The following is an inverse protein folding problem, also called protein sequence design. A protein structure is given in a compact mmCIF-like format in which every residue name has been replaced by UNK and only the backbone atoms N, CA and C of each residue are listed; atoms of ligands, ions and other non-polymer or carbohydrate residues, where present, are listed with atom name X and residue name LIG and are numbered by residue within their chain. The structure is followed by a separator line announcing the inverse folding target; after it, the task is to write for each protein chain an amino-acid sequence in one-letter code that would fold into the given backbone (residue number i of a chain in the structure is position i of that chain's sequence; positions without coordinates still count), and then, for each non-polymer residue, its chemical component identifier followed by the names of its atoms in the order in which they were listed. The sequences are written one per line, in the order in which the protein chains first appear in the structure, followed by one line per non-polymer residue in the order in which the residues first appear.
data_IF_693779127598
#
_entry.id   IF_693779127598
#
_cell.length_a   1.000
_cell.length_b   1.000
_cell.length_c   1.000
_cell.angle_alpha   90.00
_cell.angle_beta   90.00
_cell.angle_gamma   90.00
#
_symmetry.space_group_name_H-M   'P 1'
#
loop_
_entity.id
_entity.type
_entity.pdbx_description
1 polymer ?
#
# COMPACT_ATOMS: atom_id res chain seq x y z
N UNK A 1 -2.65 1.35 -7.55
CA UNK A 1 -3.23 1.45 -6.24
C UNK A 1 -4.84 1.17 -6.03
N UNK A 2 -4.98 -0.21 -5.19
CA UNK A 2 -6.48 -0.35 -5.27
C UNK A 2 -6.66 -0.18 -3.36
N UNK A 3 -7.48 0.70 -3.13
CA UNK A 3 -7.74 1.75 -1.87
C UNK A 3 -9.55 0.97 -1.68
N UNK A 4 -9.73 1.13 0.04
CA UNK A 4 -11.11 1.15 0.32
C UNK A 4 -11.64 -0.35 -0.45
N UNK A 5 -11.00 -1.48 0.21
CA UNK A 5 -11.48 -2.52 0.00
C UNK A 5 -12.62 -3.02 0.81
N UNK A 6 -13.88 -3.25 0.24
CA UNK A 6 -14.67 -4.03 1.40
C UNK A 6 -15.01 -5.16 0.62
N UNK A 7 -14.98 -6.51 1.47
CA UNK A 7 -15.08 -8.00 1.11
C UNK A 7 -16.34 -8.32 1.99
N UNK A 8 -17.25 -9.15 1.55
CA UNK A 8 -18.61 -9.52 2.33
C UNK A 8 -17.95 -11.08 1.45
N UNK A 9 -18.30 -12.12 2.53
CA UNK A 9 -18.01 -13.28 2.65
C UNK A 9 -19.28 -13.95 3.09
N UNK A 10 -20.05 -15.20 2.24
CA UNK A 10 -20.99 -16.05 2.45
C UNK A 10 -19.71 -17.35 2.88
N UNK A 11 -19.70 -17.97 3.63
CA UNK A 11 -18.91 -19.20 4.02
C UNK A 11 -19.78 -20.47 3.34
N UNK A 12 -21.18 -20.38 4.32
CA UNK A 12 -22.10 -21.30 3.73
C UNK A 12 -22.20 -21.91 2.42
N UNK A 13 -22.21 -20.63 1.36
CA UNK A 13 -22.98 -20.95 0.28
C UNK A 13 -21.00 -20.87 -0.80
N UNK A 14 -20.13 -20.12 -0.19
CA UNK A 14 -18.60 -20.34 -0.63
C UNK A 14 -18.40 -19.52 -1.81
N UNK A 15 -19.28 -18.26 -1.43
CA UNK A 15 -19.07 -16.93 -2.41
C UNK A 15 -18.68 -16.01 -1.69
N UNK A 16 -18.24 -14.99 -2.28
CA UNK A 16 -17.74 -14.03 -1.80
C UNK A 16 -17.89 -12.19 -2.87
N UNK A 17 -18.13 -11.23 -2.19
CA UNK A 17 -18.04 -9.96 -3.10
C UNK A 17 -17.50 -8.78 -2.86
N UNK A 18 -16.66 -8.53 -3.47
CA UNK A 18 -15.36 -6.96 -2.77
C UNK A 18 -15.27 -5.75 -3.56
N UNK A 19 -16.03 -4.41 -3.04
CA UNK A 19 -15.78 -3.49 -3.92
C UNK A 19 -14.85 -2.98 -3.25
N UNK A 20 -14.04 -2.19 -4.25
CA UNK A 20 -12.67 -1.15 -4.19
C UNK A 20 -12.64 -0.01 -4.81
N UNK A 21 -11.78 1.09 -4.86
CA UNK A 21 -10.90 1.74 -5.32
C UNK A 21 -9.55 1.90 -5.94
N UNK A 22 -9.62 2.00 -7.38
CA UNK A 22 -8.21 1.65 -8.07
C UNK A 22 -8.02 3.49 -8.51
N UNK A 23 -6.35 3.61 -8.13
CA UNK A 23 -6.01 4.96 -8.75
C UNK A 23 -5.21 4.22 -9.27
N UNK A 24 -4.56 4.76 -10.69
CA UNK A 24 -3.95 4.40 -11.31
C UNK A 24 -2.25 5.37 -12.00
N UNK A 25 -1.22 5.18 -11.53
CA UNK A 25 -0.39 5.83 -11.69
C UNK A 25 0.68 5.28 -12.77
N UNK A 26 1.37 6.13 -13.74
CA UNK A 26 2.56 5.14 -14.47
C UNK A 26 3.74 6.56 -14.73
N UNK A 27 4.95 6.02 -15.09
CA UNK A 27 5.91 7.02 -15.16
C UNK A 27 6.47 5.84 -16.89
N UNK A 28 7.11 6.41 -17.90
CA UNK A 28 7.59 5.98 -19.26
C UNK A 28 8.20 6.73 -19.39
N UNK A 29 9.83 6.31 -20.21
CA UNK A 29 11.03 7.33 -20.52
C UNK A 29 10.94 8.65 -20.80
N UNK A 30 9.75 9.03 -21.22
CA UNK A 30 9.09 10.23 -22.21
C UNK A 30 8.17 10.64 -21.39
N UNK A 31 7.64 10.22 -20.22
CA UNK A 31 6.45 10.42 -19.40
C UNK A 31 6.66 10.63 -17.43
N UNK A 32 6.88 11.52 -16.82
CA UNK A 32 7.15 11.81 -15.28
C UNK A 32 5.94 11.13 -15.06
N UNK A 33 5.92 10.25 -13.35
CA UNK A 33 5.41 9.58 -13.03
C UNK A 33 3.88 10.50 -12.66
N UNK A 34 2.77 10.55 -12.61
CA UNK A 34 1.51 10.90 -12.99
C UNK A 34 0.34 10.22 -12.38
N UNK A 35 -0.71 10.87 -11.65
CA UNK A 35 -1.88 9.73 -11.90
C UNK A 35 -2.50 9.97 -13.30
N UNK A 36 -3.17 8.82 -13.64
CA UNK A 36 -3.91 8.18 -14.74
C UNK A 36 -4.97 8.02 -15.14
N UNK A 37 -5.40 7.62 -13.70
CA UNK A 37 -6.74 6.99 -13.87
C UNK A 37 -6.89 6.57 -12.43
N UNK A 38 -8.50 6.87 -11.55
CA UNK A 38 -8.86 6.51 -10.71
C UNK A 38 -10.37 6.02 -11.18
N UNK A 39 -10.61 5.24 -10.21
CA UNK A 39 -12.21 3.86 -10.65
C UNK A 39 -12.42 3.17 -9.24
N UNK A 40 -13.65 2.22 -9.20
CA UNK A 40 -13.80 1.12 -9.08
C UNK A 40 -13.97 -0.10 -9.43
N UNK A 41 -13.25 -1.02 -8.45
CA UNK A 41 -13.50 -2.47 -8.74
C UNK A 41 -15.01 -3.24 -7.95
N UNK A 42 -15.74 -3.85 -8.59
CA UNK A 42 -16.87 -4.75 -7.74
C UNK A 42 -16.66 -6.32 -8.59
N UNK A 43 -15.83 -7.20 -7.46
CA UNK A 43 -15.51 -8.30 -7.89
C UNK A 43 -16.41 -9.02 -7.34
N UNK A 44 -16.49 -10.16 -8.05
CA UNK A 44 -17.37 -11.40 -7.12
C UNK A 44 -16.35 -13.07 -7.31
N UNK A 45 -16.40 -13.69 -6.70
CA UNK A 45 -15.79 -15.06 -5.78
C UNK A 45 -16.37 -15.81 -5.76
N UNK A 46 -15.82 -17.45 -5.86
CA UNK A 46 -16.61 -18.57 -5.17
C UNK A 46 -15.61 -19.53 -5.20
N UNK A 47 -15.80 -20.35 -4.13
CA UNK A 47 -14.95 -21.49 -3.35
C UNK A 47 -14.74 -22.36 -4.07
N UNK A 48 -13.83 -22.86 -4.94
CA UNK A 48 -13.45 -23.94 -5.85
C UNK A 48 -12.29 -25.21 -5.08
N UNK A 49 -12.54 -25.86 -4.56
CA UNK A 49 -11.41 -26.55 -3.60
C UNK A 49 -11.02 -26.46 -2.96
N UNK A 50 -11.67 -25.53 -1.98
CA UNK A 50 -10.90 -24.87 -0.94
C UNK A 50 -9.90 -23.77 -0.85
N UNK A 51 -9.96 -22.88 -2.30
CA UNK A 51 -9.34 -21.81 -2.60
C UNK A 51 -10.58 -20.76 -3.14
N UNK A 52 -10.56 -19.94 -3.04
CA UNK A 52 -11.30 -17.84 -3.44
C UNK A 52 -10.57 -18.00 -4.88
N UNK A 53 -11.61 -18.13 -6.00
CA UNK A 53 -11.32 -17.62 -7.48
C UNK A 53 -12.27 -16.80 -7.72
N UNK A 54 -12.01 -15.52 -8.68
CA UNK A 54 -12.57 -14.63 -9.42
C UNK A 54 -13.83 -14.91 -10.65
N UNK A 55 -14.80 -15.17 -9.92
CA UNK A 55 -15.80 -15.42 -11.18
C UNK A 55 -16.33 -14.69 -12.27
N UNK A 56 -16.59 -13.03 -11.72
CA UNK A 56 -16.26 -11.86 -12.47
C UNK A 56 -15.84 -10.71 -11.85
N UNK A 57 -15.50 -9.83 -12.66
CA UNK A 57 -14.80 -8.37 -12.07
C UNK A 57 -15.35 -7.41 -13.07
N UNK A 58 -15.96 -6.46 -12.57
CA UNK A 58 -16.51 -5.32 -12.83
C UNK A 58 -15.34 -4.13 -12.82
N UNK A 59 -14.98 -3.42 -13.60
CA UNK A 59 -14.23 -2.39 -13.89
C UNK A 59 -14.69 -1.11 -14.41
N UNK A 60 -15.23 0.37 -12.94
CA UNK A 60 -15.43 1.07 -13.39
C UNK A 60 -14.51 2.53 -13.73
N UNK A 61 -14.06 2.87 -14.65
CA UNK A 61 -13.40 4.00 -14.95
C UNK A 61 -14.18 5.29 -14.38
N UNK A 62 -13.97 5.69 -12.98
CA UNK A 62 -14.41 7.49 -12.32
C UNK A 62 -13.90 8.54 -13.22
N UNK A 63 -12.42 8.59 -13.27
CA UNK A 63 -11.50 9.70 -14.17
C UNK A 63 -10.44 9.06 -15.04
N UNK A 64 -10.18 9.50 -15.91
CA UNK A 64 -9.40 9.40 -16.47
C UNK A 64 -8.32 10.67 -17.50
N UNK A 65 -7.18 10.39 -17.69
CA UNK A 65 -6.25 11.35 -18.36
C UNK A 65 -6.10 10.44 -19.99
N UNK A 66 -4.97 10.38 -20.44
CA UNK A 66 -4.32 10.21 -21.24
C UNK A 66 -3.94 9.02 -21.03
N UNK A 67 -4.44 7.53 -21.65
CA UNK A 67 -4.27 6.09 -21.51
C UNK A 67 -3.40 5.75 -22.66
N UNK A 68 -3.35 6.43 -23.86
CA UNK A 68 -2.61 5.83 -24.74
C UNK A 68 -1.36 4.79 -24.63
N UNK A 69 -0.51 5.63 -23.56
CA UNK A 69 0.98 4.22 -23.08
C UNK A 69 0.64 3.69 -22.20
N UNK A 70 -0.80 3.54 -21.61
CA UNK A 70 -0.65 2.65 -20.52
C UNK A 70 -1.94 1.53 -21.62
N UNK A 71 -2.98 1.58 -22.03
CA UNK A 71 -3.77 0.92 -22.45
C UNK A 71 -3.46 0.28 -24.09
N UNK A 72 -3.52 -0.67 -24.98
CA UNK A 72 -3.19 -0.98 -26.19
C UNK A 72 -4.49 -1.98 -25.98
N UNK A 73 -4.71 -1.44 -27.75
CA UNK A 73 -5.92 -2.06 -28.52
C UNK A 73 -7.22 -2.49 -27.49
N UNK A 74 -7.73 -1.51 -26.42
CA UNK A 74 -8.87 -1.68 -26.09
C UNK A 74 -9.40 -0.39 -26.11
N UNK A 75 -10.63 -0.24 -27.06
CA UNK A 75 -11.43 0.88 -26.72
C UNK A 75 -12.49 1.15 -25.60
N UNK A 76 -12.31 2.42 -24.66
CA UNK A 76 -12.91 2.54 -23.38
C UNK A 76 -14.49 3.28 -24.12
N UNK A 77 -15.40 2.44 -23.99
CA UNK A 77 -16.71 2.64 -24.04
C UNK A 77 -17.31 4.25 -23.60
N UNK A 78 -17.95 4.96 -24.04
CA UNK A 78 -18.41 5.87 -22.86
C UNK A 78 -19.30 5.08 -21.68
N UNK A 79 -18.94 5.66 -21.15
CA UNK A 79 -19.57 5.05 -19.71
C UNK A 79 -21.10 4.78 -19.45
N UNK A 80 -22.00 3.44 -19.65
CA UNK A 80 -23.34 3.72 -19.11
C UNK A 80 -23.52 4.45 -17.81
N UNK A 81 -24.43 5.49 -17.98
CA UNK A 81 -24.63 6.35 -17.20
C UNK A 81 -25.73 5.78 -15.83
N UNK A 82 -25.71 4.53 -16.56
CA UNK A 82 -26.92 3.76 -15.56
C UNK A 82 -26.23 3.14 -14.07
N UNK A 83 -26.66 4.10 -12.67
CA UNK A 83 -26.24 4.34 -11.70
C UNK A 83 -26.53 2.89 -11.12
N UNK A 84 -27.47 1.78 -11.47
CA UNK A 84 -27.97 1.00 -11.01
C UNK A 84 -26.97 -0.51 -10.94
N UNK A 85 -25.72 0.06 -11.64
CA UNK A 85 -24.46 -0.78 -12.21
C UNK A 85 -23.38 -0.53 -10.33
N UNK A 86 -23.99 0.17 -9.80
CA UNK A 86 -23.20 0.76 -8.46
C UNK A 86 -23.10 -0.22 -7.42
N UNK A 87 -22.98 -1.49 -7.87
CA UNK A 87 -23.51 -2.14 -6.41
C UNK A 87 -25.05 -2.01 -5.42
N UNK A 88 -25.51 -3.44 -4.57
CA UNK A 88 -26.12 -3.17 -3.79
C UNK A 88 -26.47 -1.55 -3.13
N UNK A 89 -27.72 -1.27 -2.78
CA UNK A 89 -28.21 0.01 -2.26
C UNK A 89 -27.27 -0.01 -0.87
N UNK A 90 -26.96 0.73 -0.52
CA UNK A 90 -26.51 1.48 0.63
C UNK A 90 -27.31 0.57 1.78
N UNK A 91 -28.70 0.19 2.00
CA UNK A 91 -29.48 -0.17 2.76
C UNK A 91 -29.23 -1.57 3.33
N UNK A 92 -28.40 -2.16 2.00
CA UNK A 92 -28.24 -4.08 2.20
C UNK A 92 -26.89 -3.82 2.79
N UNK A 93 -26.03 -3.16 3.44
CA UNK A 93 -24.68 -3.45 4.11
C UNK A 93 -24.53 -4.50 5.28
N UNK A 94 -24.12 -5.60 4.66
CA UNK A 94 -23.78 -6.10 6.36
C UNK A 94 -22.86 -5.96 7.15
N UNK A 95 -23.20 -6.07 8.66
CA UNK A 95 -22.02 -5.44 9.71
C UNK A 95 -20.63 -6.10 9.07
N UNK A 96 -19.79 -5.12 9.08
CA UNK A 96 -18.54 -5.03 8.45
C UNK A 96 -17.77 -5.89 9.21
N UNK A 97 -17.28 -6.95 9.05
CA UNK A 97 -15.89 -8.25 9.67
C UNK A 97 -14.95 -7.79 10.46
N UNK A 98 -15.36 -7.47 11.53
CA UNK A 98 -14.24 -7.29 12.50
C UNK A 98 -12.97 -8.38 12.26
N UNK A 99 -11.76 -7.14 12.05
CA UNK A 99 -10.59 -8.43 11.79
C UNK A 99 -10.06 -8.78 13.25
N UNK A 100 -9.65 -9.96 12.94
CA UNK A 100 -9.51 -10.57 13.74
C UNK A 100 -7.87 -9.96 14.53
N UNK A 101 -7.79 -10.68 16.21
CA UNK A 101 -6.47 -9.89 16.42
C UNK A 101 -5.03 -9.71 15.89
N UNK A 102 -4.97 -10.90 14.95
CA UNK A 102 -3.51 -11.18 13.94
C UNK A 102 -3.40 -10.03 12.69
N UNK A 103 -4.95 -9.78 11.97
CA UNK A 103 -4.63 -8.68 11.24
C UNK A 103 -4.81 -7.50 12.04
N UNK A 104 -5.15 -7.07 12.93
CA UNK A 104 -5.33 -5.73 13.67
C UNK A 104 -3.99 -5.15 14.38
N UNK A 105 -3.35 -6.16 14.83
CA UNK A 105 -2.01 -6.37 15.31
C UNK A 105 -0.85 -6.22 14.00
N UNK A 106 -0.78 -6.69 12.93
CA UNK A 106 -0.27 -6.54 11.72
C UNK A 106 -0.56 -5.21 11.21
N UNK A 107 -1.65 -5.14 10.83
CA UNK A 107 -1.98 -3.56 10.13
C UNK A 107 -1.43 -2.45 11.10
N UNK A 108 -1.81 -2.57 12.08
CA UNK A 108 -1.13 -1.71 13.17
C UNK A 108 0.19 -1.38 12.82
N UNK A 109 0.65 -2.21 12.76
CA UNK A 109 2.62 -2.47 13.06
C UNK A 109 2.93 -1.82 11.45
N UNK A 110 1.98 -2.23 10.03
CA UNK A 110 2.28 -1.23 8.82
C UNK A 110 2.16 0.22 9.07
N UNK A 111 0.63 0.52 9.42
CA UNK A 111 0.26 1.40 9.54
C UNK A 111 1.11 2.88 10.17
N UNK A 112 1.67 2.16 12.05
CA UNK A 112 2.54 2.80 12.65
C UNK A 112 3.50 3.25 12.53
N UNK A 113 4.33 2.33 11.47
CA UNK A 113 5.98 2.39 11.18
C UNK A 113 5.91 3.65 9.98
N UNK A 114 4.44 4.16 9.15
CA UNK A 114 3.97 4.71 7.93
C UNK A 114 3.63 6.47 8.40
N UNK A 115 3.66 6.25 9.58
CA UNK A 115 2.99 7.14 10.20
C UNK A 115 4.13 7.91 11.18
N UNK A 116 4.98 7.45 11.72
CA UNK A 116 6.48 6.99 12.51
C UNK A 116 6.73 7.96 11.12
N UNK A 117 7.31 7.37 9.76
CA UNK A 117 8.42 8.52 8.92
C UNK A 117 7.75 9.48 8.74
N UNK A 118 5.96 9.66 8.61
CA UNK A 118 5.54 11.18 8.45
C UNK A 118 5.56 11.93 8.93
N UNK A 119 5.75 11.36 10.24
CA UNK A 119 5.67 12.56 11.39
C UNK A 119 7.40 12.79 11.68
N UNK A 120 8.16 12.17 10.93
CA UNK A 120 10.08 12.04 11.54
C UNK A 120 10.60 11.93 12.72
N UNK A 121 9.57 10.80 12.83
CA UNK A 121 10.11 10.17 14.32
C UNK A 121 10.79 8.79 13.71
N UNK A 122 12.06 9.69 13.45
CA UNK A 122 13.17 8.12 12.82
C UNK A 122 13.46 6.94 13.73
N UNK A 123 13.49 7.55 15.27
CA UNK A 123 14.03 7.10 16.45
C UNK A 123 12.73 5.46 16.55
N UNK A 124 11.60 6.32 16.67
CA UNK A 124 10.49 5.02 16.78
C UNK A 124 10.37 4.86 15.61
N UNK A 125 10.59 4.89 14.53
CA UNK A 125 10.75 4.02 13.61
C UNK A 125 11.61 2.83 13.43
N UNK A 126 12.80 3.33 13.72
CA UNK A 126 14.01 2.11 14.35
C UNK A 126 13.43 1.32 15.39
N UNK A 127 13.18 1.68 16.47
CA UNK A 127 12.45 0.81 17.69
C UNK A 127 11.69 -0.46 16.73
N UNK A 128 10.83 0.16 16.12
CA UNK A 128 10.00 -1.10 15.35
C UNK A 128 10.46 -2.47 15.32
N UNK A 129 11.96 -1.79 15.11
CA UNK A 129 12.66 -3.19 14.56
C UNK A 129 14.26 -3.53 15.55
N UNK A 130 14.56 -3.28 16.88
CA UNK A 130 14.94 -3.14 18.25
C UNK A 130 15.07 -4.74 18.07
N UNK A 131 13.87 -5.73 18.43
CA UNK A 131 14.31 -6.63 18.74
C UNK A 131 14.25 -7.74 17.60
N UNK A 132 15.38 -7.84 17.20
CA UNK A 132 15.71 -8.42 15.90
C UNK A 132 15.29 -8.54 14.44
N UNK A 133 14.53 -7.65 14.14
CA UNK A 133 13.51 -7.01 12.95
C UNK A 133 14.57 -6.48 11.99
N UNK A 134 14.04 -6.41 10.68
CA UNK A 134 15.58 -5.78 9.78
C UNK A 134 14.29 -5.22 8.55
N UNK A 135 14.78 -3.93 8.39
CA UNK A 135 14.30 -3.11 7.10
C UNK A 135 15.79 -3.81 6.28
N UNK A 136 15.02 -3.74 4.69
CA UNK A 136 15.76 -3.60 3.16
C UNK A 136 15.34 -2.67 2.91
N UNK A 137 16.09 -2.06 2.27
CA UNK A 137 15.99 -0.92 1.36
C UNK A 137 16.48 -1.52 -0.24
N UNK A 138 16.62 -1.03 -1.24
CA UNK A 138 16.94 -0.91 -2.25
C UNK A 138 18.30 -1.43 -2.81
N UNK A 139 19.23 -1.19 -2.07
CA UNK A 139 20.39 -1.33 -2.26
C UNK A 139 20.62 -2.93 -1.32
N UNK A 140 19.37 -3.89 -0.74
CA UNK A 140 19.74 -4.87 -0.19
C UNK A 140 20.64 -4.89 1.87
N UNK A 141 20.47 -3.76 2.24
CA UNK A 141 21.45 -3.47 3.66
C UNK A 141 20.50 -3.80 4.70
N UNK A 142 20.46 -4.66 5.13
CA UNK A 142 19.92 -5.12 6.28
C UNK A 142 19.78 -4.11 7.39
N UNK A 143 18.80 -3.05 7.96
CA UNK A 143 19.31 -1.83 8.89
C UNK A 143 18.45 -2.54 10.20
N UNK A 144 18.08 -2.34 11.32
CA UNK A 144 17.39 -2.33 12.73
C UNK A 144 17.67 -1.44 14.06
N UNK A 145 16.65 -1.18 14.54
CA UNK A 145 16.81 0.06 15.62
C UNK A 145 17.58 0.62 15.16
N UNK A 146 18.74 1.33 16.35
CA UNK A 146 19.18 2.72 15.99
C UNK A 146 20.07 2.70 14.87
N UNK A 147 20.37 2.01 13.56
CA UNK A 147 20.83 1.70 12.66
C UNK A 147 20.17 2.73 10.93
N UNK A 148 18.78 1.51 11.89
CA UNK A 148 17.70 2.36 10.75
C UNK A 148 17.39 3.67 11.20
N UNK A 149 17.30 4.14 12.32
CA UNK A 149 16.90 5.49 12.83
C UNK A 149 17.67 6.50 12.00
N UNK A 150 19.03 5.85 11.67
CA UNK A 150 19.98 6.78 11.49
C UNK A 150 20.29 6.92 10.35
N UNK A 151 20.10 5.68 9.08
CA UNK A 151 19.81 5.92 7.54
C UNK A 151 18.63 6.72 7.21
N UNK A 152 17.30 6.59 8.23
CA UNK A 152 16.42 7.57 7.99
C UNK A 152 16.19 8.50 7.93
N UNK A 153 17.11 9.60 9.10
CA UNK A 153 17.31 10.27 8.93
C UNK A 153 18.51 10.88 8.15
N UNK A 154 19.58 10.23 7.45
CA UNK A 154 20.20 10.65 6.49
C UNK A 154 19.63 10.85 4.72
N UNK A 155 17.78 10.01 4.99
CA UNK A 155 17.44 9.75 3.56
C UNK A 155 16.13 10.66 3.44
N UNK A 156 15.95 11.23 4.77
CA UNK A 156 14.51 12.38 4.75
C UNK A 156 15.20 13.84 4.77
N UNK A 157 14.86 14.65 3.92
CA UNK A 157 14.70 16.05 4.01
C UNK A 157 13.62 16.69 4.89
N UNK A 158 13.48 17.53 5.99
CA UNK A 158 13.20 18.06 6.87
C UNK A 158 12.70 19.54 6.14
N UNK A 159 11.70 19.89 6.17
CA UNK A 159 10.82 21.09 5.53
C UNK A 159 10.25 21.84 6.86
N UNK A 160 10.65 22.83 7.74
CA UNK A 160 10.16 23.18 8.81
C UNK A 160 10.09 21.94 10.12
N UNK A 161 11.11 21.18 10.05
CA UNK A 161 11.23 19.98 11.24
C UNK A 161 10.21 18.91 10.66
N UNK A 162 9.75 18.75 9.37
CA UNK A 162 8.56 17.67 8.70
C UNK A 162 9.16 17.02 7.64
N UNK A 163 9.50 15.78 7.18
CA UNK A 163 9.42 15.25 6.01
C UNK A 163 8.32 16.00 5.04
N UNK A 164 7.32 16.15 5.33
CA UNK A 164 6.54 16.75 4.52
C UNK A 164 6.14 16.05 3.88
N UNK A 165 6.04 14.44 4.07
CA UNK A 165 5.49 13.11 3.15
C UNK A 165 3.84 12.63 3.38
N UNK A 166 3.22 11.91 3.14
CA UNK A 166 2.45 10.90 3.04
C UNK A 166 2.91 9.30 2.78
N UNK A 167 2.76 8.38 3.36
CA UNK A 167 2.64 7.30 3.01
C UNK A 167 1.29 6.69 2.88
N UNK A 168 1.22 6.53 1.98
CA UNK A 168 -0.38 6.06 1.49
C UNK A 168 -0.43 4.53 1.28
N UNK A 169 -0.39 3.70 2.01
CA UNK A 169 -0.12 2.08 2.53
C UNK A 169 -1.78 1.66 1.91
N UNK A 170 -1.54 0.28 1.25
CA UNK A 170 -2.93 -0.26 0.72
C UNK A 170 -2.40 -1.72 0.29
N UNK A 171 -3.84 -2.85 -0.25
CA UNK A 171 -3.75 -3.49 -0.54
C UNK A 171 -3.14 -4.83 0.46
N UNK A 172 -3.05 -4.45 1.47
CA UNK A 172 -2.18 -5.31 2.54
C UNK A 172 -3.12 -6.73 2.76
N UNK A 173 -2.38 -7.42 2.26
CA UNK A 173 -2.54 -9.10 2.35
C UNK A 173 -1.63 -9.51 3.30
N UNK A 174 -2.43 -10.12 4.36
CA UNK A 174 -2.05 -10.55 5.77
C UNK A 174 -2.63 -12.20 5.25
N UNK A 175 -1.20 -13.32 5.70
CA UNK A 175 -1.19 -14.66 5.94
C UNK A 175 -0.45 -14.90 7.09
N UNK A 176 -1.45 -15.45 8.08
CA UNK A 176 -1.11 -15.78 9.56
C UNK A 176 -0.61 -17.39 9.61
N UNK A 177 0.04 -17.74 9.97
CA UNK A 177 0.35 -18.82 11.08
C UNK A 177 0.40 -18.73 12.44
N UNK A 178 -1.03 -18.98 12.78
CA UNK A 178 -1.34 -19.22 14.22
C UNK A 178 -0.65 -19.86 15.18
N UNK A 179 -0.62 -20.71 14.67
CA UNK A 179 0.53 -22.25 15.31
C UNK A 179 1.58 -21.96 15.59
N UNK A 180 2.65 -21.71 14.37
CA UNK A 180 3.85 -20.97 14.20
C UNK A 180 4.36 -20.06 15.53
N UNK A 181 3.13 -19.12 15.29
CA UNK A 181 2.78 -17.33 15.94
C UNK A 181 3.58 -16.73 14.85
N UNK A 182 3.61 -16.59 13.51
CA UNK A 182 4.30 -15.85 12.34
C UNK A 182 3.28 -15.35 11.53
N UNK A 183 2.87 -14.27 10.83
CA UNK A 183 2.42 -13.99 9.65
C UNK A 183 3.51 -13.41 8.29
N UNK A 184 3.42 -13.18 7.52
CA UNK A 184 4.05 -12.78 6.25
C UNK A 184 2.42 -11.66 5.94
N UNK A 185 3.05 -10.43 5.15
CA UNK A 185 2.30 -9.55 4.57
C UNK A 185 2.92 -9.07 3.10
N UNK A 186 1.89 -8.92 2.39
CA UNK A 186 2.11 -8.19 1.64
C UNK A 186 1.34 -6.98 0.73
N UNK A 187 2.02 -5.93 0.44
CA UNK A 187 1.21 -4.15 0.56
C UNK A 187 1.91 -3.42 -0.55
N UNK A 188 0.97 -2.93 -1.02
CA UNK A 188 1.56 -1.98 -1.70
C UNK A 188 1.71 -0.01 -1.25
N UNK A 189 2.58 0.60 -1.52
CA UNK A 189 3.02 2.27 -1.56
C UNK A 189 2.86 2.93 -2.57
N UNK A 190 2.26 4.71 -2.00
CA UNK A 190 2.81 5.39 -2.32
C UNK A 190 2.94 6.77 -2.00
N UNK A 191 3.74 7.32 -1.38
CA UNK A 191 4.63 8.77 -1.03
C UNK A 191 4.18 9.96 -1.94
N UNK A 192 3.55 10.75 -1.17
CA UNK A 192 3.53 12.04 -1.64
C UNK A 192 4.12 12.49 -0.79
N UNK A 193 4.40 14.12 -1.67
CA UNK A 193 5.10 15.13 -0.81
C UNK A 193 4.81 17.00 -1.49
N UNK A 194 4.26 17.34 -0.69
CA UNK A 194 4.25 18.69 -0.64
C UNK A 194 4.66 19.79 -0.15
N UNK A 195 5.17 20.80 -0.72
CA UNK A 195 6.09 21.94 0.64
C UNK A 195 5.60 23.34 -0.02
N UNK A 196 6.09 24.63 0.47
CA UNK A 196 5.62 25.61 0.57
C UNK A 196 5.99 26.29 -0.94
N UNK A 197 7.02 25.60 -1.55
CA UNK A 197 7.38 25.80 -3.14
C UNK A 197 6.94 24.64 -4.35
N UNK A 198 6.51 23.23 -3.67
CA UNK A 198 6.12 22.42 -4.60
C UNK A 198 4.87 21.78 -4.09
N UNK A 199 3.62 21.99 -5.28
CA UNK A 199 2.35 21.60 -5.01
C UNK A 199 2.70 19.99 -4.86
N UNK A 200 1.68 19.04 -4.26
CA UNK A 200 1.51 17.51 -4.06
C UNK A 200 1.69 16.64 -5.41
N UNK A 201 2.50 16.02 -4.45
CA UNK A 201 2.81 14.88 -6.20
C UNK A 201 3.55 13.88 -5.34
N UNK A 202 3.29 12.59 -6.13
CA UNK A 202 3.85 11.19 -6.01
C UNK A 202 5.41 11.36 -6.29
N UNK A 203 6.10 10.99 -4.96
CA UNK A 203 7.60 10.98 -5.39
C UNK A 203 8.01 9.50 -5.53
N UNK A 204 7.27 8.46 -4.81
CA UNK A 204 8.07 7.12 -4.91
C UNK A 204 6.46 5.96 -4.97
N UNK A 205 6.66 5.79 -5.13
CA UNK A 205 5.39 3.66 -5.44
C UNK A 205 6.29 2.60 -5.61
N UNK A 206 5.69 1.38 -4.94
CA UNK A 206 6.32 0.44 -4.90
C UNK A 206 5.68 -0.70 -3.89
N UNK A 207 6.07 -1.53 -3.82
CA UNK A 207 5.08 -2.53 -2.50
C UNK A 207 6.17 -2.86 -1.57
N UNK A 208 5.60 -3.40 0.26
CA UNK A 208 6.25 -3.66 0.89
C UNK A 208 5.73 -5.27 1.00
N UNK A 209 7.39 -6.35 1.12
CA UNK A 209 7.09 -7.79 1.31
C UNK A 209 7.38 -7.66 2.37
N UNK A 210 7.02 -8.52 3.94
CA UNK A 210 6.49 -7.63 5.48
C UNK A 210 6.81 -9.25 5.40
N UNK A 211 7.33 -9.89 6.95
CA UNK A 211 7.57 -10.90 7.74
C UNK A 211 7.87 -10.13 9.27
N UNK A 212 6.29 -10.84 10.39
CA UNK A 212 5.78 -10.91 11.31
C UNK A 212 6.00 -12.29 12.46
N UNK A 213 6.92 -11.80 13.44
CA UNK A 213 6.54 -13.14 14.70
C UNK A 213 6.04 -12.78 16.16
N UNK A 214 5.51 -13.17 16.65
CA UNK A 214 4.90 -13.06 18.29
C UNK A 214 6.07 -13.42 19.05
N UNK A 215 6.64 -12.42 19.98
CA UNK A 215 7.61 -12.50 20.86
C UNK A 215 6.99 -12.49 21.90
N UNK A 216 6.72 -12.88 22.97
CA UNK A 216 6.06 -12.69 24.66
C UNK A 216 4.90 -12.38 24.24
N UNK A 217 4.08 -13.03 23.58
CA UNK A 217 2.76 -12.20 23.02
C UNK A 217 2.50 -11.19 22.48
N UNK A 218 3.38 -10.43 21.74
CA UNK A 218 3.31 -9.43 21.16
C UNK A 218 4.20 -9.53 19.90
N UNK A 219 2.69 -8.99 18.47
CA UNK A 219 3.32 -8.95 17.25
C UNK A 219 4.53 -7.95 17.12
N UNK A 220 5.69 -8.46 16.08
CA UNK A 220 6.58 -7.64 15.62
C UNK A 220 6.88 -7.84 14.50
N UNK A 221 7.61 -6.65 14.18
CA UNK A 221 8.52 -6.94 12.18
C UNK A 221 9.81 -8.13 12.87
N UNK A 222 10.04 -8.97 11.92
CA UNK A 222 10.53 -9.75 11.62
C UNK A 222 11.55 -9.12 10.61
N UNK A 223 10.71 -8.89 9.42
CA UNK A 223 11.68 -8.28 8.65
C UNK A 223 10.66 -7.21 7.06
N UNK A 224 11.36 -6.32 7.26
CA UNK A 224 10.37 -5.41 5.56
C UNK A 224 11.41 -5.20 4.37
N UNK A 225 10.69 -5.70 3.12
CA UNK A 225 11.64 -5.70 2.06
C UNK A 225 10.98 -4.62 1.64
N UNK A 226 11.51 -3.25 0.96
CA UNK A 226 11.24 -2.18 0.39
C UNK A 226 11.54 -2.70 -1.08
N UNK A 227 10.11 -2.35 -1.67
CA UNK A 227 10.61 -2.66 -3.32
C UNK A 227 10.12 -1.60 -4.14
N UNK A 228 11.08 -0.70 -4.34
CA UNK A 228 10.85 0.32 -5.13
C UNK A 228 10.38 0.23 -6.71
N UNK A 229 8.99 0.65 -7.02
CA UNK A 229 9.23 0.42 -8.49
C UNK A 229 9.12 1.57 -9.32
N UNK A 230 8.85 2.54 -8.61
CA UNK A 230 8.67 3.57 -9.60
C UNK A 230 8.85 4.97 -8.37
N UNK A 231 10.01 6.00 -8.91
CA UNK A 231 10.58 7.14 -8.57
C UNK A 231 10.46 8.12 -8.79
N UNK A 232 10.58 9.46 -8.28
CA UNK A 232 10.23 10.95 -9.22
C UNK A 232 10.56 12.08 -8.54
N UNK A 233 11.07 13.42 -8.83
CA UNK A 233 11.62 14.40 -7.98
C UNK A 233 12.29 14.22 -7.20
N UNK A 234 13.39 13.21 -6.51
CA UNK A 234 13.79 12.81 -5.65
C UNK A 234 15.02 13.66 -4.75
N UNK A 235 15.17 15.02 -5.90
CA UNK A 235 15.84 15.72 -5.05
C UNK A 235 15.23 16.44 -4.35
N UNK A 236 14.49 16.73 -4.24
CA UNK A 236 13.70 17.45 -2.96
C UNK A 236 13.17 16.91 -2.10
N UNK A 237 13.49 15.22 -2.26
CA UNK A 237 13.21 14.49 -0.73
C UNK A 237 13.90 14.09 -0.51
N UNK A 238 15.17 13.59 -0.67
CA UNK A 238 16.67 12.93 -0.77
C UNK A 238 17.81 13.99 -0.22
N UNK A 239 18.44 14.30 0.31
CA UNK A 239 19.46 14.80 0.55
C UNK A 239 20.95 14.15 -0.91
N UNK A 240 21.57 15.25 -1.49
CA UNK A 240 22.36 14.93 -2.70
C UNK A 240 23.29 13.63 -1.85
N UNK A 241 23.55 13.00 -2.46
CA UNK A 241 24.75 12.10 -2.34
C UNK A 241 24.02 10.16 -1.26
N UNK A 242 22.94 10.19 -0.68
CA UNK A 242 22.24 9.40 -0.38
C UNK A 242 22.36 8.16 -1.33
N UNK A 243 22.06 7.10 -0.44
CA UNK A 243 21.89 5.45 -1.44
C UNK A 243 20.96 5.96 -2.40
N UNK A 244 19.67 6.35 -1.80
CA UNK A 244 18.16 6.22 -2.81
C UNK A 244 18.67 7.38 -4.03
N UNK A 245 19.79 7.75 -4.37
CA UNK A 245 19.94 8.48 -5.67
C UNK A 245 20.62 7.85 -6.44
N UNK A 246 21.11 6.40 -6.25
CA UNK A 246 21.99 5.36 -7.29
C UNK A 246 20.99 4.48 -8.00
#
# INVERSE_FOLDING_TARGET
MTTNIMVDVDEDAGTARARSYFTLFQATPTMRLRLLASGRYYDQFERIDGGWWFTDRLTMLDTRGDLTQHIRGYEIGELPYDLEVLGPPLEEVPPMPVPDEVHAAVETLIFTYAERIDLGDFEGAGEMFSHGGRQFGPDGTPLGGPELAEALRGSFRLHDGSPRTKHVTTNVLIDPDEEAGTATARSYFAVTLATRELPIQIIAAGRYHDAFERVDGAWRFRSRVILLDHQDAIEHHVPAGSALHR
#
